data_IF_694966026755
#
_entry.id   IF_694966026755
#
_cell.length_a   1.000
_cell.length_b   1.000
_cell.length_c   1.000
_cell.angle_alpha   90.00
_cell.angle_beta   90.00
_cell.angle_gamma   90.00
#
_symmetry.space_group_name_H-M   'P 1'
#
loop_
_entity.id
_entity.type
_entity.pdbx_description
1 polymer ?
#
# COMPACT_ATOMS: atom_id res chain seq x y z
N UNK A 1 18.48 11.46 11.64
CA UNK A 1 17.18 10.91 11.66
C UNK A 1 16.14 11.34 12.94
N UNK A 2 15.25 12.38 12.47
CA UNK A 2 14.15 13.44 13.50
C UNK A 2 13.08 12.58 13.66
N UNK A 3 12.57 13.12 14.93
CA UNK A 3 11.02 12.83 14.61
C UNK A 3 10.14 14.30 15.72
N UNK A 4 9.29 14.10 14.82
CA UNK A 4 8.23 15.75 15.35
C UNK A 4 6.70 15.10 15.75
N UNK A 5 6.10 15.66 16.94
CA UNK A 5 4.48 15.37 16.90
C UNK A 5 4.06 16.26 16.25
N UNK A 6 3.53 16.23 14.89
CA UNK A 6 2.59 16.58 14.21
C UNK A 6 1.54 16.20 13.29
N UNK A 7 0.32 16.51 12.80
CA UNK A 7 -0.80 16.18 12.01
C UNK A 7 0.15 16.08 10.81
N UNK A 8 0.06 15.77 9.49
CA UNK A 8 1.00 15.78 8.66
C UNK A 8 -0.02 16.72 7.33
N UNK A 9 0.10 17.86 7.49
CA UNK A 9 -0.29 18.43 6.29
C UNK A 9 1.09 18.74 5.54
N UNK A 10 0.48 18.85 3.74
CA UNK A 10 1.31 18.65 3.03
C UNK A 10 2.15 19.61 2.85
N UNK A 11 2.21 20.75 3.75
CA UNK A 11 3.30 21.60 4.02
C UNK A 11 4.24 21.25 4.50
N UNK A 12 4.12 20.65 5.87
CA UNK A 12 5.38 19.95 6.72
C UNK A 12 5.93 19.01 6.16
N UNK A 13 5.62 17.80 5.06
CA UNK A 13 5.53 17.05 4.20
C UNK A 13 6.97 17.52 3.47
N UNK A 14 6.58 18.92 2.57
CA UNK A 14 7.15 19.42 1.98
C UNK A 14 8.95 20.04 2.59
N UNK A 15 8.32 20.87 3.86
CA UNK A 15 9.71 21.35 4.24
C UNK A 15 10.83 20.20 4.71
N UNK A 16 10.18 19.01 5.80
CA UNK A 16 10.74 18.02 5.69
C UNK A 16 11.35 17.42 4.85
N UNK A 17 11.06 17.59 3.25
CA UNK A 17 11.65 17.37 2.11
C UNK A 17 12.67 17.85 1.70
N UNK A 18 12.76 19.17 1.84
CA UNK A 18 13.41 19.83 1.38
C UNK A 18 14.79 20.06 2.50
N UNK A 19 14.14 20.21 4.00
CA UNK A 19 15.37 20.08 4.70
C UNK A 19 16.51 18.99 4.47
N UNK A 20 15.89 17.51 4.30
CA UNK A 20 16.64 16.34 4.07
C UNK A 20 17.33 16.63 2.56
N UNK A 21 16.91 16.88 1.38
CA UNK A 21 17.69 16.98 0.25
C UNK A 21 18.88 18.20 0.68
N UNK A 22 18.67 18.93 1.06
CA UNK A 22 19.73 20.28 1.81
C UNK A 22 20.88 19.52 2.64
N UNK A 23 20.83 18.76 3.12
CA UNK A 23 21.24 17.68 3.86
C UNK A 23 22.25 17.18 3.38
N UNK A 24 21.11 16.31 2.28
CA UNK A 24 21.88 15.41 1.09
C UNK A 24 22.79 15.80 0.10
N UNK A 25 22.51 17.05 -0.09
CA UNK A 25 23.45 18.09 -1.25
C UNK A 25 25.16 18.21 -0.34
N UNK A 26 24.59 18.39 0.77
CA UNK A 26 25.66 18.72 1.58
C UNK A 26 27.17 17.37 1.77
N UNK A 27 26.46 16.15 1.82
CA UNK A 27 26.91 14.87 2.15
C UNK A 27 28.40 14.67 1.35
N UNK A 28 29.56 14.57 1.98
CA UNK A 28 31.02 14.73 1.17
C UNK A 28 31.03 13.17 0.80
N UNK A 29 31.85 12.78 0.11
CA UNK A 29 32.54 11.13 0.44
C UNK A 29 33.32 11.07 1.67
N UNK A 30 32.94 9.74 2.10
CA UNK A 30 33.79 9.64 3.56
C UNK A 30 35.22 9.25 2.60
N UNK A 31 36.40 9.69 2.92
CA UNK A 31 37.48 9.08 2.63
C UNK A 31 38.16 8.39 4.12
N UNK A 32 38.24 7.03 3.97
CA UNK A 32 39.32 6.31 4.68
C UNK A 32 40.50 5.96 4.28
N UNK A 33 41.64 5.90 5.51
CA UNK A 33 42.99 5.06 4.93
C UNK A 33 42.90 4.77 5.83
N UNK A 34 43.60 3.35 5.14
CA UNK A 34 43.81 1.67 6.05
C UNK A 34 45.16 1.22 5.14
N UNK A 35 46.27 0.96 5.61
CA UNK A 35 47.54 0.10 5.38
C UNK A 35 47.63 0.42 4.10
N UNK A 36 48.17 1.88 4.02
CA UNK A 36 48.45 2.91 2.61
C UNK A 36 47.59 2.73 2.07
N UNK A 37 46.67 2.31 1.75
CA UNK A 37 45.25 2.71 0.67
C UNK A 37 44.11 3.69 1.10
N UNK A 38 44.11 4.63 -0.27
CA UNK A 38 42.96 5.59 0.46
C UNK A 38 42.10 5.01 -0.37
N UNK A 39 40.90 4.94 0.71
CA UNK A 39 39.32 4.14 0.08
C UNK A 39 38.77 5.33 0.33
N UNK A 40 37.62 5.61 -0.43
CA UNK A 40 36.75 6.64 -1.13
C UNK A 40 34.97 6.23 -0.83
N UNK A 41 34.12 6.65 0.14
CA UNK A 41 32.62 5.73 -0.70
C UNK A 41 32.04 7.09 -0.58
N UNK A 42 31.35 6.99 -1.59
CA UNK A 42 30.28 8.17 -2.42
C UNK A 42 28.83 7.41 -2.06
N UNK A 43 27.86 8.33 -1.80
CA UNK A 43 26.94 7.98 -1.14
C UNK A 43 25.67 8.48 -2.40
N UNK A 44 24.64 7.94 -3.18
CA UNK A 44 23.89 8.09 -3.80
C UNK A 44 22.72 7.70 -3.09
N UNK A 45 21.09 8.61 -2.17
CA UNK A 45 19.99 8.18 -1.50
C UNK A 45 18.89 8.72 -2.20
N UNK A 46 18.26 7.29 -1.72
CA UNK A 46 17.23 7.27 -2.90
C UNK A 46 15.46 7.37 -2.05
N UNK A 47 14.53 7.94 -2.04
CA UNK A 47 13.29 8.51 -1.16
C UNK A 47 12.39 7.73 -1.50
N UNK A 48 12.74 6.36 -1.81
CA UNK A 48 12.08 5.13 -1.88
C UNK A 48 10.92 4.80 -1.12
N UNK A 49 11.43 5.06 0.41
CA UNK A 49 10.50 4.45 1.57
C UNK A 49 9.52 5.56 1.65
N UNK A 50 8.55 5.96 0.85
CA UNK A 50 7.37 6.86 1.14
C UNK A 50 5.94 6.11 0.63
N UNK A 51 4.83 6.30 0.99
CA UNK A 51 3.42 5.97 0.60
C UNK A 51 3.21 7.01 -0.58
N UNK A 52 2.00 6.70 -1.52
CA UNK A 52 1.77 7.59 -2.49
C UNK A 52 1.06 8.50 -2.23
N UNK A 53 0.44 8.51 -0.85
CA UNK A 53 -0.20 10.13 -0.38
C UNK A 53 0.68 11.12 0.20
N UNK A 54 2.20 10.83 0.35
CA UNK A 54 3.64 11.61 0.34
C UNK A 54 4.01 12.04 -0.54
N UNK A 55 4.36 11.03 -1.38
CA UNK A 55 4.64 11.15 -3.27
C UNK A 55 3.51 12.13 -4.03
N UNK A 56 2.72 12.03 -3.38
CA UNK A 56 1.70 13.06 -3.99
C UNK A 56 1.86 14.76 -3.19
N UNK A 57 1.86 14.25 -2.22
CA UNK A 57 2.38 15.79 -1.00
C UNK A 57 3.90 16.50 -1.73
N UNK A 58 4.66 16.33 -2.26
CA UNK A 58 5.74 16.34 -2.15
C UNK A 58 5.91 16.62 -3.79
N UNK A 59 4.89 15.95 -5.02
CA UNK A 59 5.08 16.74 -6.33
C UNK A 59 3.95 17.41 -6.49
N UNK A 60 3.00 18.48 -5.17
CA UNK A 60 1.89 18.66 -5.40
C UNK A 60 0.89 18.14 -6.35
N UNK A 61 0.79 17.17 -5.97
CA UNK A 61 0.23 16.12 -6.44
C UNK A 61 -1.53 16.13 -6.43
N UNK A 62 -2.59 16.42 -6.94
CA UNK A 62 -4.13 15.96 -6.19
C UNK A 62 -4.08 14.55 -5.73
N UNK A 63 -5.29 14.36 -4.40
CA UNK A 63 -5.40 13.09 -4.48
C UNK A 63 -5.82 11.91 -5.42
N UNK A 64 -5.73 10.95 -5.28
CA UNK A 64 -6.25 9.92 -6.75
C UNK A 64 -4.83 10.45 -7.81
N UNK A 65 -4.90 11.76 -8.02
CA UNK A 65 -4.14 11.72 -9.56
C UNK A 65 -2.96 11.08 -9.77
N UNK A 66 -2.54 10.32 -10.53
CA UNK A 66 -0.83 9.65 -10.94
C UNK A 66 -0.23 10.94 -10.55
N UNK A 67 0.89 11.00 -9.63
CA UNK A 67 2.16 11.57 -9.32
C UNK A 67 3.10 11.73 -10.38
N UNK A 68 3.32 10.31 -11.11
CA UNK A 68 4.16 10.60 -12.67
C UNK A 68 3.65 11.26 -13.73
N UNK A 69 2.38 10.72 -14.14
CA UNK A 69 1.88 11.45 -15.21
C UNK A 69 0.87 12.68 -15.24
N UNK A 70 0.69 12.58 -14.24
CA UNK A 70 -0.53 13.45 -13.76
C UNK A 70 -1.86 13.23 -14.17
N UNK A 71 -2.34 12.12 -14.37
CA UNK A 71 -3.77 11.13 -14.78
C UNK A 71 -4.29 11.38 -13.70
N UNK A 72 -5.85 11.77 -13.87
CA UNK A 72 -6.77 11.84 -13.18
C UNK A 72 -7.60 10.10 -13.13
N UNK A 73 -8.46 9.71 -12.04
CA UNK A 73 -9.01 8.24 -12.27
C UNK A 73 -10.12 8.21 -13.61
N UNK A 74 -10.60 9.16 -14.07
CA UNK A 74 -11.73 9.70 -14.99
C UNK A 74 -10.92 9.06 -16.57
N UNK A 75 -9.95 9.23 -16.61
CA UNK A 75 -8.84 9.40 -17.76
C UNK A 75 -7.74 7.84 -17.97
N UNK A 76 -7.77 7.60 -16.58
CA UNK A 76 -6.38 6.36 -16.29
C UNK A 76 -7.19 5.26 -16.73
N UNK A 77 -8.31 4.88 -17.32
CA UNK A 77 -8.89 3.50 -17.95
C UNK A 77 -8.30 3.75 -19.37
N UNK A 78 -8.33 4.57 -20.21
CA UNK A 78 -7.78 4.85 -21.76
C UNK A 78 -5.92 4.72 -21.60
N UNK A 79 -5.86 3.26 -22.09
CA UNK A 79 -4.43 3.14 -21.77
C UNK A 79 -3.99 3.60 -23.18
N UNK A 80 -4.13 3.45 -23.84
CA UNK A 80 -3.86 4.02 -25.15
C UNK A 80 -3.14 5.78 -25.01
N UNK A 81 -4.20 6.48 -24.32
CA UNK A 81 -3.70 8.02 -24.14
C UNK A 81 -2.97 8.58 -23.07
N UNK A 82 -2.80 7.08 -22.02
CA UNK A 82 -2.11 7.07 -20.78
C UNK A 82 -0.34 6.76 -20.78
N UNK A 83 -0.37 5.44 -22.06
CA UNK A 83 1.04 5.34 -22.39
C UNK A 83 2.02 6.10 -22.70
N UNK A 84 1.37 6.96 -23.79
CA UNK A 84 1.73 8.04 -24.34
C UNK A 84 2.64 9.36 -23.80
N UNK A 85 1.58 9.39 -22.20
CA UNK A 85 2.14 10.41 -21.64
C UNK A 85 3.44 10.49 -20.86
N UNK A 86 3.95 11.77 -21.39
CA UNK A 86 5.61 12.06 -20.13
C UNK A 86 4.78 11.98 -18.51
N UNK A 87 6.04 11.53 -18.42
CA UNK A 87 6.51 11.29 -16.66
C UNK A 87 7.12 12.20 -16.63
N UNK A 88 7.02 12.79 -15.42
CA UNK A 88 8.15 13.33 -14.04
C UNK A 88 9.12 12.62 -13.67
N UNK A 89 10.44 12.75 -14.71
CA UNK A 89 11.59 11.95 -14.06
C UNK A 89 12.12 12.37 -12.81
N UNK A 90 11.70 13.69 -12.51
CA UNK A 90 12.47 13.93 -11.25
C UNK A 90 11.38 13.60 -10.10
N UNK A 91 10.11 12.80 -10.29
CA UNK A 91 8.88 11.42 -9.16
C UNK A 91 9.29 10.20 -9.42
N UNK A 92 10.26 9.72 -10.20
CA UNK A 92 10.75 8.37 -9.86
C UNK A 92 11.64 8.09 -9.32
N UNK A 93 12.54 9.15 -8.28
CA UNK A 93 13.22 8.42 -7.46
C UNK A 93 12.48 8.60 -6.07
N UNK A 94 10.98 8.42 -6.41
CA UNK A 94 9.78 8.17 -5.28
C UNK A 94 9.65 6.70 -4.93
N UNK A 95 10.30 5.63 -6.23
CA UNK A 95 9.72 4.38 -6.13
C UNK A 95 8.65 3.81 -6.29
N UNK A 96 7.63 2.83 -5.74
CA UNK A 96 6.56 2.10 -5.93
C UNK A 96 6.71 1.55 -4.54
N UNK A 97 5.93 2.45 -3.56
CA UNK A 97 5.78 1.27 -2.32
C UNK A 97 4.96 0.15 -2.27
N UNK A 98 5.88 -1.03 -2.08
CA UNK A 98 5.22 -2.20 -2.45
C UNK A 98 4.30 -2.29 -2.00
N UNK A 99 3.79 -2.47 -0.06
CA UNK A 99 3.16 -2.45 0.68
C UNK A 99 1.41 -2.05 0.27
N UNK A 100 1.38 -0.94 -0.28
CA UNK A 100 -0.01 -0.05 -0.54
C UNK A 100 -0.68 -1.27 -1.85
N UNK A 101 -0.21 -1.54 -2.72
CA UNK A 101 -0.65 -1.78 -4.00
C UNK A 101 -1.44 -2.95 -3.66
N UNK A 102 -0.96 -4.17 -3.29
CA UNK A 102 -1.55 -5.72 -2.83
C UNK A 102 -2.87 -5.12 -1.97
N UNK A 103 -2.85 -3.94 -0.74
CA UNK A 103 -4.13 -3.83 -0.26
C UNK A 103 -5.03 -3.08 -1.52
N UNK A 104 -4.80 -2.09 -1.73
CA UNK A 104 -6.00 -1.68 -2.79
C UNK A 104 -6.42 -2.35 -3.94
N UNK A 105 -5.53 -2.86 -4.59
CA UNK A 105 -5.83 -4.21 -5.71
C UNK A 105 -6.76 -4.90 -4.96
N UNK A 106 -6.69 -5.76 -3.98
CA UNK A 106 -7.50 -6.55 -3.52
C UNK A 106 -9.13 -5.61 -2.90
N UNK A 107 -8.56 -4.76 -2.23
CA UNK A 107 -10.06 -3.01 -1.74
C UNK A 107 -10.79 -3.19 -3.16
N UNK A 108 -9.99 -3.22 -4.34
CA UNK A 108 -10.70 -2.58 -5.83
C UNK A 108 -11.75 -3.77 -6.19
N UNK A 109 -10.91 -5.07 -6.37
CA UNK A 109 -11.56 -6.23 -6.19
C UNK A 109 -12.68 -6.61 -5.78
N UNK A 110 -12.84 -6.51 -4.53
CA UNK A 110 -14.08 -6.22 -3.56
C UNK A 110 -15.00 -5.57 -4.10
N UNK A 111 -14.29 -4.24 -4.02
CA UNK A 111 -15.29 -3.02 -4.40
C UNK A 111 -15.98 -3.62 -6.23
N UNK A 112 -15.30 -3.73 -6.92
CA UNK A 112 -16.21 -4.59 -8.39
C UNK A 112 -17.23 -5.55 -7.75
N UNK A 113 -16.86 -6.34 -7.20
CA UNK A 113 -17.59 -8.05 -6.71
C UNK A 113 -19.19 -7.18 -5.90
N UNK A 114 -18.88 -6.56 -5.01
CA UNK A 114 -20.07 -6.03 -4.38
C UNK A 114 -20.76 -5.44 -5.62
N UNK A 115 -20.34 -4.46 -6.48
CA UNK A 115 -21.25 -3.85 -7.16
C UNK A 115 -21.30 -4.55 -8.82
N UNK A 116 -21.07 -5.78 -8.62
CA UNK A 116 -21.74 -6.58 -9.82
C UNK A 116 -23.12 -6.78 -10.69
N UNK A 117 -23.77 -6.14 -9.64
CA UNK A 117 -25.33 -5.78 -9.67
C UNK A 117 -25.57 -4.53 -10.54
N UNK A 118 -24.77 -3.65 -9.76
CA UNK A 118 -25.03 -2.07 -10.16
C UNK A 118 -24.13 -1.49 -11.69
N UNK A 119 -22.90 -2.25 -11.97
CA UNK A 119 -21.91 -2.19 -12.61
C UNK A 119 -21.73 -0.98 -12.82
N UNK A 120 -21.97 0.61 -11.78
CA UNK A 120 -21.76 1.66 -11.84
C UNK A 120 -20.12 2.25 -10.52
N UNK A 121 -19.13 2.94 -10.91
CA UNK A 121 -18.34 3.47 -10.44
C UNK A 121 -19.05 4.20 -9.37
N UNK A 122 -19.77 5.34 -9.34
CA UNK A 122 -20.54 5.98 -8.37
C UNK A 122 -21.98 5.25 -8.10
N UNK A 123 -22.66 4.86 -7.07
CA UNK A 123 -23.39 4.16 -6.88
C UNK A 123 -24.71 5.34 -6.12
N UNK A 124 -25.77 5.46 -7.34
CA UNK A 124 -26.87 6.13 -6.75
C UNK A 124 -27.53 6.34 -5.59
N UNK A 125 -27.97 7.00 -4.28
CA UNK A 125 -28.61 6.58 -3.46
C UNK A 125 -29.49 6.01 -2.88
N UNK A 126 -30.20 5.78 -4.13
CA UNK A 126 -31.61 4.42 -4.31
C UNK A 126 -30.82 2.75 -4.70
N UNK A 127 -29.38 3.07 -4.95
CA UNK A 127 -29.12 1.64 -5.50
C UNK A 127 -27.90 0.99 -4.58
N UNK A 128 -27.66 2.04 -3.73
CA UNK A 128 -27.02 1.25 -2.69
C UNK A 128 -26.80 0.26 -1.37
N UNK A 129 -28.83 0.04 -1.40
CA UNK A 129 -29.36 -1.31 -0.79
C UNK A 129 -28.48 -2.88 -1.84
N UNK A 130 -28.80 -2.69 -3.17
CA UNK A 130 -27.94 -3.78 -3.94
C UNK A 130 -26.41 -3.99 -3.50
N UNK A 131 -25.92 -2.87 -3.33
CA UNK A 131 -24.26 -2.70 -2.94
C UNK A 131 -24.03 -3.83 -1.73
N UNK A 132 -24.94 -2.91 -0.34
CA UNK A 132 -24.90 -3.61 0.32
C UNK A 132 -25.50 -5.32 0.74
N UNK A 133 -26.10 -5.18 -0.24
CA UNK A 133 -27.07 -6.99 -0.19
C UNK A 133 -25.43 -7.83 -0.99
N UNK A 134 -24.88 -7.33 -2.37
CA UNK A 134 -23.56 -7.61 -2.61
C UNK A 134 -22.63 -8.01 -1.77
N UNK A 135 -22.30 -7.10 -1.17
CA UNK A 135 -21.13 -7.24 -0.01
C UNK A 135 -21.74 -8.10 0.89
N UNK A 136 -22.93 -8.32 1.21
CA UNK A 136 -23.48 -9.65 2.36
C UNK A 136 -23.02 -10.67 1.68
N UNK A 137 -23.42 -11.08 0.53
CA UNK A 137 -23.65 -12.92 -0.41
C UNK A 137 -22.01 -12.87 -0.48
N UNK A 138 -20.87 -11.75 -0.70
CA UNK A 138 -19.34 -11.78 -0.94
C UNK A 138 -19.19 -12.06 0.59
N UNK A 139 -19.27 -12.02 1.17
CA UNK A 139 -18.58 -11.93 3.16
C UNK A 139 -19.51 -13.17 3.49
N UNK A 140 -20.63 -13.69 2.91
CA UNK A 140 -20.73 -15.02 3.54
C UNK A 140 -20.29 -16.33 2.80
N UNK A 141 -19.67 -15.91 1.41
CA UNK A 141 -19.17 -17.04 1.03
C UNK A 141 -17.78 -16.92 0.43
N UNK A 142 -17.15 -15.89 1.61
CA UNK A 142 -15.70 -15.54 1.94
C UNK A 142 -15.67 -16.27 3.74
N UNK A 143 -16.84 -16.37 4.02
CA UNK A 143 -16.90 -17.26 5.30
C UNK A 143 -17.03 -18.97 5.25
N UNK A 144 -17.97 -19.18 4.33
CA UNK A 144 -18.09 -20.99 3.67
C UNK A 144 -17.04 -21.09 3.37
N UNK A 145 -15.83 -20.20 2.61
CA UNK A 145 -14.41 -21.19 2.11
C UNK A 145 -13.67 -20.62 3.17
N UNK A 146 -14.19 -20.16 4.21
CA UNK A 146 -12.85 -20.30 5.56
C UNK A 146 -12.61 -21.81 5.88
N UNK A 147 -13.22 -22.44 6.17
CA UNK A 147 -13.16 -23.98 6.45
C UNK A 147 -12.16 -24.47 5.56
N UNK A 148 -11.76 -24.20 4.15
CA UNK A 148 -10.89 -24.43 2.95
C UNK A 148 -9.92 -23.61 2.93
N UNK A 149 -9.65 -22.32 3.54
CA UNK A 149 -9.07 -21.47 3.86
C UNK A 149 -7.96 -22.42 5.17
N UNK A 150 -8.61 -22.01 6.00
CA UNK A 150 -8.26 -23.01 7.82
C UNK A 150 -7.30 -23.90 7.09
N UNK A 151 -8.06 -25.17 6.65
CA UNK A 151 -7.38 -26.44 6.12
C UNK A 151 -6.34 -26.65 4.97
N UNK A 152 -6.35 -25.85 4.15
CA UNK A 152 -5.32 -25.44 3.18
C UNK A 152 -4.01 -24.77 3.89
N UNK A 153 -4.24 -24.10 4.64
CA UNK A 153 -2.98 -23.29 5.52
C UNK A 153 -2.54 -24.09 5.81
N UNK A 154 -3.05 -25.03 6.98
CA UNK A 154 -2.71 -26.10 7.97
C UNK A 154 -1.50 -27.25 7.08
N UNK A 155 -2.54 -27.65 6.10
CA UNK A 155 -1.56 -28.43 5.01
C UNK A 155 -0.04 -27.53 4.34
N UNK A 156 -0.33 -26.15 3.94
CA UNK A 156 1.05 -25.46 3.72
C UNK A 156 1.94 -25.33 5.01
N UNK A 157 1.70 -25.60 5.83
CA UNK A 157 2.48 -25.09 7.40
C UNK A 157 2.84 -26.78 7.84
N UNK A 158 2.19 -27.89 7.50
CA UNK A 158 2.62 -29.15 7.55
C UNK A 158 3.82 -29.41 6.69
N UNK A 159 3.54 -28.86 5.29
CA UNK A 159 4.48 -28.68 4.16
C UNK A 159 6.14 -28.37 4.30
N UNK A 160 5.64 -27.14 4.91
CA UNK A 160 7.06 -25.98 5.13
C UNK A 160 7.19 -26.74 5.98
N UNK A 161 7.12 -27.55 6.82
CA UNK A 161 8.13 -28.18 8.50
C UNK A 161 8.68 -28.96 7.72
N UNK A 162 7.41 -30.10 6.76
CA UNK A 162 8.56 -31.05 6.23
C UNK A 162 9.67 -31.09 5.43
N UNK A 163 9.84 -29.78 4.25
CA UNK A 163 10.72 -29.75 3.19
C UNK A 163 11.39 -28.66 3.68
N UNK A 164 10.90 -28.13 4.67
CA UNK A 164 11.86 -27.20 5.23
C UNK A 164 11.72 -26.64 6.66
N UNK A 165 12.12 -27.61 7.16
CA UNK A 165 11.99 -27.86 8.77
C UNK A 165 13.50 -27.67 9.62
N UNK A 166 14.43 -27.34 8.75
CA UNK A 166 16.11 -26.59 8.78
C UNK A 166 16.13 -25.08 8.99
N UNK A 167 14.72 -24.85 8.62
CA UNK A 167 14.46 -23.12 8.52
C UNK A 167 13.23 -22.67 9.38
N UNK A 168 13.51 -22.06 9.93
CA UNK A 168 12.51 -21.45 11.37
C UNK A 168 11.54 -20.88 10.49
N UNK A 169 9.95 -21.12 10.85
CA UNK A 169 8.77 -20.13 9.80
C UNK A 169 8.88 -18.80 10.72
N UNK A 170 8.89 -18.04 9.81
CA UNK A 170 8.62 -16.86 9.92
C UNK A 170 7.39 -16.30 10.97
N UNK A 171 7.43 -15.54 12.13
CA UNK A 171 5.96 -14.83 12.68
C UNK A 171 5.27 -14.55 12.02
N UNK A 172 5.26 -14.11 10.99
CA UNK A 172 3.90 -13.69 9.85
C UNK A 172 3.65 -14.77 9.08
N UNK A 173 4.32 -15.59 8.76
CA UNK A 173 3.78 -17.36 7.99
C UNK A 173 3.39 -17.83 8.99
N UNK A 174 3.71 -17.91 10.40
CA UNK A 174 3.09 -18.68 11.27
C UNK A 174 1.69 -18.00 12.04
N UNK A 175 1.89 -16.49 12.02
CA UNK A 175 0.12 -16.22 12.12
C UNK A 175 -0.55 -16.45 11.14
N UNK A 176 -0.41 -16.36 9.79
CA UNK A 176 -1.07 -16.70 8.41
C UNK A 176 -1.40 -17.76 8.36
N UNK A 177 -0.26 -18.73 8.50
CA UNK A 177 -0.84 -20.47 8.39
C UNK A 177 -1.65 -20.65 9.87
N UNK A 178 -1.33 -20.43 10.92
CA UNK A 178 -1.64 -20.97 12.39
C UNK A 178 -2.92 -20.10 12.44
N UNK A 179 -3.00 -18.58 12.57
CA UNK A 179 -4.44 -18.07 13.61
C UNK A 179 -5.05 -17.15 12.06
N UNK A 180 -4.33 -17.09 10.99
CA UNK A 180 -5.26 -16.16 10.03
C UNK A 180 -6.80 -16.73 9.59
N UNK A 181 -7.33 -17.70 10.33
CA UNK A 181 -8.47 -18.18 9.73
C UNK A 181 -9.50 -17.87 11.52
N UNK A 182 -8.50 -17.77 12.51
CA UNK A 182 -9.09 -17.09 13.42
C UNK A 182 -9.20 -15.28 13.41
N UNK A 183 -7.65 -15.18 13.14
CA UNK A 183 -8.29 -13.37 12.27
C UNK A 183 -9.05 -13.28 11.45
N UNK A 184 -9.74 -13.59 10.25
CA UNK A 184 -10.78 -13.50 9.44
C UNK A 184 -12.05 -13.82 9.77
N UNK A 185 -11.82 -14.79 10.53
CA UNK A 185 -13.86 -15.06 11.16
C UNK A 185 -13.45 -13.80 12.39
N UNK A 186 -12.89 -13.56 12.69
CA UNK A 186 -12.82 -12.70 14.30
C UNK A 186 -13.28 -11.24 13.30
N UNK A 187 -12.80 -10.80 12.18
CA UNK A 187 -13.00 -9.88 11.50
C UNK A 187 -14.41 -9.21 10.73
N UNK A 188 -14.62 -8.32 11.37
CA UNK A 188 -16.51 -8.17 10.83
C UNK A 188 -16.21 -7.65 9.24
N UNK A 189 -15.10 -7.76 9.02
CA UNK A 189 -14.80 -7.12 7.24
C UNK A 189 -13.52 -7.83 6.93
N UNK A 190 -13.22 -8.17 5.53
CA UNK A 190 -11.97 -9.08 5.19
C UNK A 190 -11.03 -8.40 5.20
N UNK A 191 -9.93 -9.11 5.86
CA UNK A 191 -8.85 -8.05 6.64
C UNK A 191 -8.37 -6.98 5.71
N UNK A 192 -8.56 -6.84 4.18
CA UNK A 192 -7.92 -5.80 3.44
C UNK A 192 -8.89 -4.69 3.48
N UNK A 193 -10.21 -4.56 4.13
CA UNK A 193 -10.86 -3.57 4.54
C UNK A 193 -10.49 -2.65 5.69
N UNK A 194 -9.57 -3.66 6.93
CA UNK A 194 -9.94 -3.44 8.34
C UNK A 194 -8.46 -2.69 8.24
N UNK A 195 -7.50 -2.50 7.15
CA UNK A 195 -6.36 -2.19 7.27
C UNK A 195 -6.04 -0.44 7.57
N UNK A 196 -6.94 -0.03 6.11
CA UNK A 196 -6.62 1.20 5.24
C UNK A 196 -8.31 1.82 5.86
N UNK A 197 -9.39 1.44 5.25
CA UNK A 197 -10.35 2.21 5.24
C UNK A 197 -10.90 2.10 6.87
N UNK A 198 -10.39 1.95 7.97
CA UNK A 198 -10.97 1.88 9.37
C UNK A 198 -10.29 3.25 9.55
N UNK A 199 -9.03 3.82 9.20
CA UNK A 199 -8.33 4.61 8.94
C UNK A 199 -8.65 5.76 8.49
N UNK A 200 -8.98 6.17 7.28
CA UNK A 200 -9.49 7.08 6.56
C UNK A 200 -11.35 7.30 6.91
N UNK A 201 -11.58 6.47 7.31
CA UNK A 201 -13.17 6.37 7.91
C UNK A 201 -13.48 7.46 9.38
N UNK A 202 -12.24 7.26 9.93
CA UNK A 202 -11.88 8.26 11.28
C UNK A 202 -11.70 9.51 10.39
N UNK A 203 -10.98 9.86 9.81
CA UNK A 203 -10.92 11.16 9.10
C UNK A 203 -12.07 11.80 8.54
N UNK A 204 -13.02 10.96 8.49
CA UNK A 204 -14.03 11.64 7.77
C UNK A 204 -15.29 12.42 8.91
N UNK A 205 -14.89 11.90 10.82
CA UNK A 205 -15.94 12.27 11.30
C UNK A 205 -15.34 13.79 12.26
N UNK A 206 -14.07 14.49 11.46
CA UNK A 206 -13.54 15.44 11.96
C UNK A 206 -13.19 16.53 11.20
N UNK A 207 -13.92 16.42 9.79
CA UNK A 207 -14.20 17.05 9.02
C UNK A 207 -15.22 18.42 8.80
#
# INVERSE_FOLDING_TARGET
MGFKFSKEPSCIIQQEKQYVDNQMSLLRPTKYFNAGKALSAKYTLLMTMINGEVASAITNTASQTCHLCGTKPSQMNNIEDVVDLNVNEGSLQYGISVLHPWIHMFGCLLHIAYRLEVKQWQVKKNEKHLVEKGKKKIQEKFRQCLEAFERYAEDVAKLYVREYGWYDMPMSMHKILIHGHLLISSAQLPIGQLAEEAQEARHKYFG
#
